data_IF_886544849707
#
_entry.id   IF_886544849707
#
_cell.length_a   1.000
_cell.length_b   1.000
_cell.length_c   1.000
_cell.angle_alpha   90.00
_cell.angle_beta   90.00
_cell.angle_gamma   90.00
#
_symmetry.space_group_name_H-M   'P 1'
#
loop_
_entity.id
_entity.type
_entity.pdbx_description
1 polymer ?
#
# COMPACT_ATOMS: atom_id res chain seq x y z
N UNK A 1 15.22 -21.37 0.08
CA UNK A 1 14.54 -20.19 -0.68
C UNK A 1 15.84 -19.37 -0.39
N UNK A 2 16.76 -18.63 -1.63
CA UNK A 2 17.68 -17.83 -1.04
C UNK A 2 17.21 -16.13 -0.59
N UNK A 3 18.19 -15.07 -0.20
CA UNK A 3 18.17 -14.24 0.35
C UNK A 3 16.99 -13.67 -0.64
N UNK A 4 16.70 -13.69 -1.96
CA UNK A 4 16.12 -12.57 -2.19
C UNK A 4 14.24 -13.01 -2.74
N UNK A 5 13.63 -13.76 -1.54
CA UNK A 5 12.51 -14.25 -1.27
C UNK A 5 11.78 -13.24 -0.49
N UNK A 6 10.97 -12.65 -0.39
CA UNK A 6 10.48 -12.07 0.63
C UNK A 6 8.93 -12.68 1.10
N UNK A 7 8.23 -12.54 1.38
CA UNK A 7 7.22 -13.82 1.73
C UNK A 7 5.81 -12.21 1.78
N UNK A 8 6.15 -11.81 0.49
CA UNK A 8 4.81 -10.68 0.36
C UNK A 8 3.93 -11.57 -1.00
N UNK A 9 2.72 -11.41 -0.50
CA UNK A 9 1.85 -11.74 -1.88
C UNK A 9 0.82 -10.54 -2.81
N UNK A 10 1.02 -10.34 -3.81
CA UNK A 10 -0.23 -9.46 -4.33
C UNK A 10 -0.94 -10.37 -5.03
N UNK A 11 -2.29 -10.36 -4.87
CA UNK A 11 -3.24 -11.36 -5.48
C UNK A 11 -3.69 -10.36 -6.87
N UNK A 12 -3.74 -11.23 -8.24
CA UNK A 12 -4.10 -10.35 -9.83
C UNK A 12 -5.73 -10.53 -9.29
N UNK A 13 -5.68 -9.06 -9.94
CA UNK A 13 -7.14 -8.16 -9.96
C UNK A 13 -7.25 -7.33 -8.27
N UNK A 14 -6.16 -7.44 -6.87
CA UNK A 14 -6.20 -6.49 -5.57
C UNK A 14 -7.51 -8.15 -4.98
N UNK A 15 -7.75 -9.10 -5.63
CA UNK A 15 -8.36 -10.27 -5.01
C UNK A 15 -8.18 -11.54 -4.82
N UNK A 16 -8.63 -11.86 -3.50
CA UNK A 16 -8.45 -13.67 -3.09
C UNK A 16 -9.80 -13.95 -2.10
N UNK A 17 -9.99 -14.83 -2.14
CA UNK A 17 -11.28 -15.36 -1.68
C UNK A 17 -10.35 -15.83 0.08
N UNK A 18 -10.93 -16.59 0.86
CA UNK A 18 -11.04 -16.77 2.00
C UNK A 18 -10.09 -18.36 2.23
N UNK A 19 -10.04 -19.21 0.82
CA UNK A 19 -9.17 -20.18 1.05
C UNK A 19 -7.81 -20.03 0.40
N UNK A 20 -8.34 -19.13 -0.23
CA UNK A 20 -6.46 -18.30 -0.95
C UNK A 20 -5.90 -18.13 0.54
N UNK A 21 -6.43 -17.15 1.63
CA UNK A 21 -5.93 -16.48 2.44
C UNK A 21 -4.93 -17.36 3.60
N UNK A 22 -6.05 -18.55 4.05
CA UNK A 22 -5.61 -19.74 4.60
C UNK A 22 -4.69 -20.32 4.00
N UNK A 23 -4.24 -20.71 2.97
CA UNK A 23 -3.36 -21.47 2.14
C UNK A 23 -1.74 -20.30 2.00
N UNK A 24 -2.17 -19.18 2.03
CA UNK A 24 -0.82 -18.16 2.10
C UNK A 24 -0.35 -18.20 3.76
N UNK A 25 -1.46 -18.09 4.32
CA UNK A 25 -0.97 -17.97 6.40
C UNK A 25 -0.28 -19.47 6.46
N UNK A 26 -0.32 -20.51 5.72
CA UNK A 26 -0.29 -21.86 5.87
C UNK A 26 1.16 -22.38 5.26
N UNK A 27 1.62 -21.00 4.07
CA UNK A 27 2.94 -21.66 3.20
C UNK A 27 4.07 -20.43 3.71
N UNK A 28 3.35 -19.61 5.25
CA UNK A 28 4.52 -18.82 5.64
C UNK A 28 4.56 -17.52 4.83
N UNK A 29 3.45 -17.05 4.40
CA UNK A 29 3.63 -15.62 3.76
C UNK A 29 3.42 -14.74 5.04
N UNK A 30 3.52 -13.68 4.71
CA UNK A 30 3.53 -12.57 5.93
C UNK A 30 3.18 -11.15 5.92
N UNK A 31 3.07 -10.73 4.46
CA UNK A 31 2.46 -9.57 3.40
C UNK A 31 1.37 -9.65 2.55
N UNK A 32 0.29 -9.75 2.67
CA UNK A 32 -0.38 -9.26 1.77
C UNK A 32 -0.83 -7.76 1.04
N UNK A 33 -0.72 -7.96 0.00
CA UNK A 33 -1.00 -6.06 -0.84
C UNK A 33 -2.46 -6.55 -1.74
N UNK A 34 -3.38 -5.47 -1.22
CA UNK A 34 -4.34 -5.74 -2.32
C UNK A 34 -4.85 -4.56 -1.78
N UNK A 35 -6.14 -3.92 -3.03
CA UNK A 35 -6.77 -2.73 -2.92
C UNK A 35 -7.16 -2.52 -1.20
N UNK A 36 -7.59 -0.69 -0.70
CA UNK A 36 -7.36 -0.76 0.61
C UNK A 36 -9.13 -1.15 0.46
N UNK A 37 -9.54 -1.54 1.61
CA UNK A 37 -10.62 -2.29 2.35
C UNK A 37 -11.22 -3.44 2.10
N UNK A 38 -10.23 -4.24 0.94
CA UNK A 38 -10.43 -5.41 0.15
C UNK A 38 -11.54 -6.73 1.43
N UNK A 39 -12.15 -7.76 0.90
CA UNK A 39 -12.81 -8.62 1.41
C UNK A 39 -12.54 -10.21 1.18
N UNK A 40 -12.70 -11.20 1.82
CA UNK A 40 -12.16 -10.89 3.34
C UNK A 40 -11.19 -10.57 3.62
N UNK A 41 -11.08 -10.38 5.59
CA UNK A 41 -10.15 -10.01 5.62
C UNK A 41 -8.43 -10.65 6.02
N UNK A 42 -7.38 -10.22 5.98
CA UNK A 42 -6.29 -11.05 6.17
C UNK A 42 -6.49 -11.59 7.84
N UNK A 43 -5.99 -12.84 7.66
CA UNK A 43 -5.53 -13.54 8.89
C UNK A 43 -4.69 -12.57 9.13
N UNK A 44 -4.30 -12.65 10.99
CA UNK A 44 -3.99 -12.01 12.02
C UNK A 44 -2.25 -12.02 12.05
N UNK A 45 -1.94 -13.76 11.60
CA UNK A 45 -0.86 -13.66 10.89
C UNK A 45 0.07 -13.31 9.65
N UNK A 46 -1.24 -12.39 8.89
CA UNK A 46 -0.86 -11.77 7.60
C UNK A 46 -0.91 -10.37 8.20
N UNK A 47 0.43 -9.21 7.87
CA UNK A 47 -0.17 -7.79 7.67
C UNK A 47 -0.39 -7.74 6.25
N UNK A 48 -1.47 -6.75 6.15
CA UNK A 48 -1.86 -6.30 4.94
C UNK A 48 -1.64 -4.68 4.98
N UNK A 49 -0.91 -4.71 3.48
CA UNK A 49 -0.70 -3.03 3.03
C UNK A 49 -0.83 -3.17 2.26
N UNK A 50 -2.13 -2.58 2.15
CA UNK A 50 -2.79 -1.71 0.84
C UNK A 50 -2.33 -1.39 -0.03
N UNK A 51 -3.07 -1.27 -1.59
CA UNK A 51 -2.87 -0.29 -2.71
C UNK A 51 -3.55 0.50 -2.11
N UNK A 52 -3.55 1.69 -2.19
CA UNK A 52 -3.88 3.07 -2.26
C UNK A 52 -4.30 3.72 -3.66
N UNK A 53 -2.93 3.61 -4.44
CA UNK A 53 -2.63 4.31 -5.85
C UNK A 53 -2.57 3.50 -6.85
N UNK A 54 -3.13 3.18 -7.79
CA UNK A 54 -3.41 2.33 -9.10
C UNK A 54 -2.24 3.38 -10.27
N UNK A 55 -1.12 3.10 -10.69
CA UNK A 55 -0.46 4.15 -11.78
C UNK A 55 -0.99 3.77 -13.00
N UNK A 56 -1.24 2.66 -13.50
CA UNK A 56 -1.87 2.84 -14.76
C UNK A 56 -3.65 2.42 -14.76
N UNK A 57 -4.00 1.82 -13.85
CA UNK A 57 -5.72 1.29 -14.25
C UNK A 57 -7.22 2.46 -13.90
N UNK A 58 -6.21 3.93 -14.81
CA UNK A 58 -7.42 4.68 -14.62
C UNK A 58 -8.57 4.52 -15.08
N UNK A 59 -9.89 5.06 -14.76
CA UNK A 59 -11.02 5.34 -15.01
C UNK A 59 -11.97 6.04 -15.56
N UNK A 60 -11.19 7.19 -15.85
CA UNK A 60 -11.48 8.49 -16.38
C UNK A 60 -11.35 8.35 -17.81
N UNK A 61 -12.14 8.72 -18.45
CA UNK A 61 -12.35 8.88 -20.08
C UNK A 61 -11.33 10.53 -20.64
N UNK A 62 -11.44 11.14 -19.55
CA UNK A 62 -10.56 12.15 -20.02
C UNK A 62 -9.07 12.39 -19.10
N UNK A 63 -8.13 12.37 -19.83
CA UNK A 63 -6.50 12.57 -19.15
C UNK A 63 -6.38 13.10 -18.69
N UNK A 64 -7.26 14.35 -18.68
CA UNK A 64 -6.51 15.99 -17.67
C UNK A 64 -7.37 15.26 -16.05
N UNK A 65 -8.59 14.60 -16.16
CA UNK A 65 -9.14 14.50 -15.43
C UNK A 65 -8.54 12.95 -14.61
N UNK A 66 -7.65 12.45 -15.26
CA UNK A 66 -7.05 11.45 -14.85
C UNK A 66 -5.59 11.89 -14.12
N UNK A 67 -5.37 12.45 -14.82
CA UNK A 67 -4.17 13.36 -14.09
C UNK A 67 -4.40 13.83 -12.61
N UNK A 68 -5.66 15.04 -12.81
CA UNK A 68 -5.63 15.61 -11.35
C UNK A 68 -6.05 14.74 -9.99
N UNK A 69 -7.01 13.45 -10.63
CA UNK A 69 -7.49 12.05 -9.85
C UNK A 69 -5.81 11.12 -9.06
N UNK A 70 -5.29 11.35 -9.74
CA UNK A 70 -3.74 10.35 -9.59
C UNK A 70 -3.21 11.36 -8.48
N UNK A 71 -2.89 12.94 -8.78
CA UNK A 71 -2.45 13.98 -7.96
C UNK A 71 -2.98 13.85 -6.66
N UNK A 72 -4.27 13.93 -6.89
CA UNK A 72 -5.09 13.66 -5.60
C UNK A 72 -4.85 12.78 -4.63
N UNK A 73 -5.22 11.41 -5.11
CA UNK A 73 -4.89 10.37 -4.49
C UNK A 73 -3.13 10.41 -4.28
N UNK A 74 -2.43 10.63 -4.80
CA UNK A 74 -1.01 10.44 -3.98
C UNK A 74 -1.27 11.92 -2.80
N UNK A 75 -1.66 12.72 -3.38
CA UNK A 75 -1.76 13.64 -1.73
C UNK A 75 -2.42 13.66 -0.76
N UNK A 76 -3.06 12.91 -1.05
CA UNK A 76 -4.39 12.46 0.18
C UNK A 76 -3.51 11.52 1.06
N UNK A 77 -3.30 10.43 0.01
CA UNK A 77 -2.60 8.98 0.73
C UNK A 77 -1.06 9.21 1.32
N UNK A 78 -0.44 10.36 0.71
CA UNK A 78 0.51 10.33 1.50
C UNK A 78 0.75 11.54 2.71
N UNK A 79 -0.35 11.85 2.57
CA UNK A 79 -0.15 12.65 4.27
C UNK A 79 -1.11 12.10 5.05
N UNK A 80 -1.61 10.53 4.74
CA UNK A 80 -2.57 9.31 6.05
C UNK A 80 -1.04 9.23 6.38
N UNK A 81 0.64 8.67 5.90
CA UNK A 81 1.37 8.29 6.34
C UNK A 81 2.10 7.12 5.83
N UNK A 82 1.10 6.22 4.99
CA UNK A 82 0.99 5.27 4.17
C UNK A 82 0.45 5.72 2.94
N UNK A 83 1.34 5.23 1.96
CA UNK A 83 0.61 4.96 -0.04
C UNK A 83 1.25 3.83 -0.45
N UNK A 84 0.31 3.45 -0.35
CA UNK A 84 1.09 2.04 -1.62
C UNK A 84 0.87 1.85 -2.57
N UNK A 85 1.56 2.16 -3.45
CA UNK A 85 1.59 3.03 -5.12
C UNK A 85 1.44 1.07 -5.77
N UNK A 86 0.70 1.16 -6.83
CA UNK A 86 0.78 -0.59 -7.70
C UNK A 86 1.23 -0.03 -9.14
N UNK A 87 2.05 -0.44 -9.79
CA UNK A 87 2.36 -0.72 -10.91
C UNK A 87 2.14 -1.73 -11.43
N UNK A 88 2.05 -1.80 -12.82
CA UNK A 88 1.48 -2.47 -14.01
C UNK A 88 2.77 -2.75 -15.23
N UNK A 89 3.82 -2.81 -15.08
CA UNK A 89 4.98 -2.36 -15.87
C UNK A 89 5.03 -3.13 -16.97
N UNK A 90 4.28 -4.33 -16.70
CA UNK A 90 4.25 -4.93 -18.22
C UNK A 90 3.48 -4.02 -19.48
N UNK A 91 2.68 -3.60 -19.16
CA UNK A 91 1.25 -2.54 -19.67
C UNK A 91 2.11 -0.90 -19.51
N UNK A 92 2.99 -0.53 -19.09
CA UNK A 92 3.57 0.71 -19.20
C UNK A 92 4.08 1.52 -20.16
N UNK A 93 3.67 2.81 -20.67
CA UNK A 93 4.58 2.89 -22.13
C UNK A 93 5.54 4.37 -21.46
N UNK A 94 5.87 4.65 -22.57
CA UNK A 94 7.25 5.56 -22.12
C UNK A 94 6.96 6.91 -21.10
N UNK A 95 5.88 7.03 -21.71
CA UNK A 95 5.29 7.93 -20.65
C UNK A 95 4.79 8.25 -18.99
N UNK A 96 4.22 6.68 -18.62
CA UNK A 96 4.20 6.42 -17.80
C UNK A 96 5.54 6.09 -16.88
N UNK A 97 6.38 5.73 -17.70
CA UNK A 97 8.06 5.13 -16.77
C UNK A 97 8.51 7.02 -16.56
N UNK A 98 8.45 7.66 -17.50
CA UNK A 98 9.71 8.94 -17.48
C UNK A 98 8.13 9.43 -15.75
N UNK A 99 7.15 9.52 -15.92
CA UNK A 99 6.26 10.08 -14.32
C UNK A 99 6.54 9.22 -13.55
N UNK A 100 6.65 7.47 -13.82
CA UNK A 100 7.32 7.04 -12.66
C UNK A 100 8.55 7.66 -12.00
N UNK A 101 9.96 8.11 -12.47
CA UNK A 101 11.18 8.36 -12.36
C UNK A 101 10.76 9.64 -11.56
N UNK A 102 10.36 10.77 -12.43
CA UNK A 102 9.98 11.85 -11.61
C UNK A 102 8.82 11.71 -10.43
N UNK A 103 8.32 10.62 -10.29
CA UNK A 103 7.97 10.72 -9.05
C UNK A 103 8.61 10.22 -8.04
N UNK A 104 9.35 9.07 -8.62
CA UNK A 104 10.34 8.91 -7.66
C UNK A 104 11.54 9.72 -7.18
N UNK A 105 11.85 10.06 -8.07
CA UNK A 105 12.93 11.41 -7.62
C UNK A 105 12.31 12.16 -6.73
N UNK A 106 11.17 12.85 -6.74
CA UNK A 106 10.19 13.56 -5.99
C UNK A 106 10.39 12.99 -4.61
N UNK A 107 10.06 11.71 -4.50
CA UNK A 107 10.01 10.80 -3.18
C UNK A 107 11.37 10.66 -2.72
N UNK A 108 12.06 10.53 -3.11
CA UNK A 108 13.27 10.09 -2.76
C UNK A 108 13.71 11.34 -2.33
N UNK A 109 13.74 12.57 -2.63
CA UNK A 109 14.21 13.89 -1.96
C UNK A 109 13.21 14.56 -0.56
N UNK A 110 12.15 13.88 -0.29
CA UNK A 110 11.37 14.01 0.20
C UNK A 110 11.82 14.10 1.76
N UNK A 111 11.84 14.73 2.79
CA UNK A 111 12.71 14.76 4.12
C UNK A 111 11.19 13.61 5.02
N UNK A 112 10.14 14.00 4.43
CA UNK A 112 8.63 13.67 5.48
C UNK A 112 8.25 12.21 5.35
N UNK A 113 9.06 11.53 4.00
CA UNK A 113 8.76 10.06 3.88
C UNK A 113 10.23 9.05 3.24
N UNK A 114 9.56 8.63 2.99
CA UNK A 114 11.18 7.33 2.32
C UNK A 114 10.04 6.24 1.33
N UNK A 115 11.19 6.01 0.60
CA UNK A 115 10.50 4.89 -0.38
C UNK A 115 10.80 3.40 0.38
N UNK A 116 9.92 2.70 0.51
CA UNK A 116 10.40 1.09 0.79
C UNK A 116 9.81 0.20 0.55
N UNK A 117 9.96 -0.62 0.60
CA UNK A 117 9.76 -2.55 -0.26
C UNK A 117 9.14 -3.30 0.85
N UNK A 118 8.53 -4.24 0.81
CA UNK A 118 8.08 -5.20 1.72
C UNK A 118 9.04 -5.83 2.98
N UNK A 119 10.04 -6.16 2.12
CA UNK A 119 11.22 -6.49 2.71
C UNK A 119 11.50 -6.04 4.29
N UNK A 120 11.58 -4.24 3.49
CA UNK A 120 11.85 -3.05 4.60
C UNK A 120 11.22 -3.14 5.96
N UNK A 121 9.61 -3.41 5.25
CA UNK A 121 8.53 -3.37 6.28
C UNK A 121 8.20 -4.06 7.53
N UNK A 122 9.12 -5.62 6.83
CA UNK A 122 8.97 -6.80 8.02
C UNK A 122 10.04 -6.91 8.83
N UNK A 123 11.36 -6.14 8.53
CA UNK A 123 12.18 -6.18 9.14
C UNK A 123 12.18 -5.05 10.12
N UNK A 124 11.35 -4.21 9.67
CA UNK A 124 11.24 -2.96 10.96
C UNK A 124 10.18 -3.13 11.89
N UNK A 125 9.23 -4.20 11.58
CA UNK A 125 7.79 -4.71 12.32
C UNK A 125 6.99 -3.81 12.04
N UNK A 126 6.73 -2.65 10.77
CA UNK A 126 6.04 -1.92 10.52
C UNK A 126 4.82 -2.26 10.01
N UNK A 127 3.30 -1.96 10.98
CA UNK A 127 2.11 -2.40 10.99
C UNK A 127 1.36 -0.95 9.80
N UNK A 128 0.83 -1.04 9.03
CA UNK A 128 0.05 0.17 7.87
C UNK A 128 -1.16 0.00 9.30
N UNK A 129 -1.44 0.77 9.94
CA UNK A 129 -2.25 1.42 10.83
C UNK A 129 -3.78 1.49 10.02
N UNK A 130 -4.61 0.63 10.08
CA UNK A 130 -6.20 0.91 9.17
C UNK A 130 -6.49 2.07 9.62
N UNK A 131 -6.73 3.76 8.73
CA UNK A 131 -6.75 4.86 9.06
C UNK A 131 -8.55 4.73 9.55
N UNK A 132 -9.18 3.67 9.84
CA UNK A 132 -10.07 3.66 10.53
C UNK A 132 -10.21 3.45 11.84
N UNK A 133 -8.87 2.97 12.43
CA UNK A 133 -9.42 2.29 13.88
C UNK A 133 -8.35 3.59 14.82
N UNK A 134 -7.57 4.44 14.35
CA UNK A 134 -7.10 5.61 15.23
C UNK A 134 -7.75 6.71 15.71
N UNK A 135 -9.07 6.83 15.33
CA UNK A 135 -9.81 7.55 16.63
C UNK A 135 -10.98 7.83 17.62
N UNK A 136 -10.04 6.59 18.70
CA UNK A 136 -10.34 6.97 19.63
C UNK A 136 -8.70 6.99 20.76
N UNK A 137 -7.71 7.44 21.03
CA UNK A 137 -7.11 7.68 22.30
C UNK A 137 -7.84 8.55 23.46
N UNK A 138 -8.55 7.79 24.55
CA UNK A 138 -9.13 7.97 25.69
C UNK A 138 -7.70 9.41 26.43
N UNK A 139 -8.76 10.37 26.26
CA UNK A 139 -7.70 11.26 27.39
C UNK A 139 -7.89 10.37 29.04
N UNK A 140 -7.22 9.79 29.19
CA UNK A 140 -7.64 9.77 31.10
C UNK A 140 -7.24 10.71 31.52
N UNK A 141 -8.00 10.84 32.17
CA UNK A 141 -8.57 12.41 33.35
C UNK A 141 -7.83 11.48 34.55
N UNK A 142 -6.43 12.39 34.84
CA UNK A 142 -5.93 12.22 36.20
C UNK A 142 -6.67 13.72 36.25
N UNK A 143 -7.85 13.62 37.29
CA UNK A 143 -7.85 14.82 38.34
C UNK A 143 -7.34 13.87 39.84
N UNK A 144 -6.60 14.21 40.77
CA UNK A 144 -6.50 14.00 41.73
C UNK A 144 -5.77 15.55 42.07
N UNK A 145 -6.27 16.15 42.73
CA UNK A 145 -6.36 16.87 44.72
C UNK A 145 -5.25 17.58 44.31
#
# INVERSE_FOLDING_TARGET
MGELFVPAFTPPWNRCDEETLIALAGLGYKVLSRSLGAQPPAPATIVEYPVSVDLHTRKEHDPINGWQNLCEELRENLARGFCGIMLHHQRMNHEAFDFLDLLLDKLEGWRYGRLVHFGTLLEEGYEATNPRVSGVREKSKNAET
#
